data_IF_537553608557
#
_entry.id   IF_537553608557
#
_cell.length_a   1.000
_cell.length_b   1.000
_cell.length_c   1.000
_cell.angle_alpha   90.00
_cell.angle_beta   90.00
_cell.angle_gamma   90.00
#
_symmetry.space_group_name_H-M   'P 1'
#
loop_
_entity.id
_entity.type
_entity.pdbx_description
1 polymer ?
#
# COMPACT_ATOMS: atom_id res chain seq x y z
N UNK A 1 -7.72 13.96 4.69
CA UNK A 1 -7.90 12.57 3.70
C UNK A 1 -6.15 12.74 3.42
N UNK A 2 -5.55 11.32 2.70
CA UNK A 2 -4.49 11.34 2.11
C UNK A 2 -4.57 11.93 0.67
N UNK A 3 -5.37 11.96 0.43
CA UNK A 3 -6.00 12.78 -1.00
C UNK A 3 -5.33 14.26 -1.36
N UNK A 4 -5.72 14.74 0.27
CA UNK A 4 -5.88 15.92 0.25
C UNK A 4 -3.98 16.50 0.57
N UNK A 5 -3.69 15.69 1.25
CA UNK A 5 -2.18 16.22 1.51
C UNK A 5 -1.39 15.88 0.06
N UNK A 6 -2.02 14.71 -0.95
CA UNK A 6 -1.13 14.82 -2.25
C UNK A 6 -1.65 16.41 -3.05
N UNK A 7 -2.55 16.17 -2.96
CA UNK A 7 -3.06 18.08 -3.88
C UNK A 7 -1.59 19.20 -3.22
N UNK A 8 -0.83 19.10 -2.19
CA UNK A 8 0.17 19.67 -2.21
C UNK A 8 1.26 19.14 -2.44
N UNK A 9 1.11 18.32 -3.09
CA UNK A 9 2.96 17.51 -3.92
C UNK A 9 2.58 17.58 -5.41
N UNK A 10 2.93 18.54 -6.26
CA UNK A 10 2.19 18.61 -7.77
C UNK A 10 3.20 17.40 -8.31
N UNK A 11 4.44 17.34 -8.25
CA UNK A 11 5.59 16.31 -8.63
C UNK A 11 4.81 14.72 -8.44
N UNK A 12 3.91 14.69 -7.26
CA UNK A 12 3.97 13.33 -6.61
C UNK A 12 3.24 12.14 -8.19
N UNK A 13 4.45 11.36 -8.02
CA UNK A 13 3.80 10.43 -9.04
C UNK A 13 3.40 9.04 -8.85
N UNK A 14 4.06 8.87 -7.21
CA UNK A 14 3.27 7.69 -6.45
C UNK A 14 3.41 7.52 -4.99
N UNK A 15 2.18 7.48 -4.77
CA UNK A 15 1.71 7.27 -3.27
C UNK A 15 1.22 6.03 -2.34
N UNK A 16 2.23 5.72 -1.46
CA UNK A 16 1.96 4.47 -1.16
C UNK A 16 1.79 4.63 0.65
N UNK A 17 0.69 4.01 0.65
CA UNK A 17 -0.30 4.49 2.51
C UNK A 17 0.41 2.15 2.46
N UNK A 18 0.95 1.97 3.72
CA UNK A 18 0.46 0.90 4.46
C UNK A 18 0.49 0.35 5.68
N UNK A 19 0.40 -0.91 5.88
CA UNK A 19 0.42 -1.12 7.38
C UNK A 19 0.64 -2.70 7.26
N UNK A 20 1.36 -3.02 8.67
CA UNK A 20 1.75 -3.88 8.86
C UNK A 20 1.66 -4.98 9.78
N UNK A 21 1.07 -5.85 10.56
CA UNK A 21 2.00 -6.12 11.62
C UNK A 21 1.17 -7.95 11.77
N UNK A 22 1.00 -8.83 12.76
CA UNK A 22 1.34 -10.41 12.79
C UNK A 22 -0.15 -10.16 12.20
N UNK A 23 -0.51 -11.46 10.91
CA UNK A 23 -1.90 -11.44 10.88
C UNK A 23 -2.31 -10.22 9.92
N UNK A 24 -1.55 -9.28 9.53
CA UNK A 24 -2.24 -8.42 9.45
C UNK A 24 -1.59 -7.06 8.13
N UNK A 25 -1.19 -7.20 6.95
CA UNK A 25 -0.99 -6.30 6.21
C UNK A 25 -1.61 -5.67 5.31
N UNK A 26 -1.72 -4.43 4.88
CA UNK A 26 -2.42 -3.40 4.23
C UNK A 26 -1.29 -3.01 3.08
N UNK A 27 -2.28 -2.05 1.45
CA UNK A 27 -1.43 -1.60 0.83
C UNK A 27 -2.35 -0.97 0.15
N UNK A 28 -1.99 0.68 0.46
CA UNK A 28 -2.90 1.59 -0.86
C UNK A 28 -2.22 2.19 -1.95
N UNK A 29 -2.04 1.74 -2.50
CA UNK A 29 -1.32 2.55 -3.82
C UNK A 29 -1.79 3.47 -5.00
N UNK A 30 -1.50 5.27 -4.79
CA UNK A 30 -2.15 5.44 -5.85
C UNK A 30 -0.76 6.32 -6.58
N UNK A 31 -1.27 6.04 -7.95
CA UNK A 31 -0.03 6.31 -8.78
C UNK A 31 -0.40 6.30 -10.62
N UNK A 32 0.74 7.10 -11.14
CA UNK A 32 -0.14 7.67 -12.48
C UNK A 32 1.12 7.17 -13.43
N UNK A 33 0.62 6.70 -13.95
CA UNK A 33 1.06 5.54 -15.51
C UNK A 33 1.78 6.78 -16.53
N UNK A 34 2.43 6.51 -17.46
CA UNK A 34 3.59 6.94 -18.37
C UNK A 34 1.92 7.29 -19.14
N UNK A 35 1.15 6.69 -19.43
CA UNK A 35 0.13 7.54 -20.30
C UNK A 35 -1.12 8.31 -19.96
N UNK A 36 -0.59 8.54 -18.48
CA UNK A 36 -1.32 9.52 -18.06
C UNK A 36 -2.14 9.37 -17.40
N UNK A 37 -3.03 8.02 -17.12
CA UNK A 37 -3.75 7.38 -16.61
C UNK A 37 -3.46 7.14 -15.00
N UNK A 38 -4.30 7.56 -14.24
CA UNK A 38 -4.25 7.29 -12.44
C UNK A 38 -4.86 6.13 -12.36
N UNK A 39 -4.09 5.45 -10.91
CA UNK A 39 -4.13 4.00 -10.79
C UNK A 39 -4.27 3.74 -9.46
N UNK A 40 -5.06 3.50 -8.33
CA UNK A 40 -5.55 2.79 -7.08
C UNK A 40 -5.53 1.58 -7.30
N UNK A 41 -4.25 0.93 -6.67
CA UNK A 41 -4.30 0.03 -6.36
C UNK A 41 -4.09 -0.45 -4.79
N UNK A 42 -5.05 -2.09 -4.30
CA UNK A 42 -4.79 -2.00 -3.29
C UNK A 42 -4.31 -3.72 -2.78
N UNK A 43 -3.84 -4.09 -1.62
CA UNK A 43 -3.73 -5.47 -1.40
C UNK A 43 -3.82 -5.65 0.01
N UNK A 44 -3.87 -6.77 0.56
CA UNK A 44 -3.95 -6.67 2.06
C UNK A 44 -4.58 -8.27 2.78
N UNK A 45 -4.65 -8.25 4.08
CA UNK A 45 -5.02 -9.76 4.12
C UNK A 45 -6.79 -9.66 4.87
N UNK A 46 -6.91 -8.44 4.62
CA UNK A 46 -8.43 -8.19 4.58
C UNK A 46 -9.31 -7.18 3.61
N UNK A 47 -10.44 -6.99 3.59
CA UNK A 47 -10.67 -6.30 2.31
C UNK A 47 -10.58 -4.49 2.90
N UNK A 48 -10.35 -3.71 1.95
CA UNK A 48 -9.57 -3.02 1.77
C UNK A 48 -10.85 -1.34 0.99
N UNK A 49 -11.80 -1.94 1.63
CA UNK A 49 -13.13 -1.42 0.59
C UNK A 49 -12.88 0.64 0.59
N UNK A 50 -12.79 0.67 -0.66
CA UNK A 50 -13.08 2.41 -1.02
C UNK A 50 -14.21 3.05 -0.55
N UNK A 51 -14.31 3.58 0.07
CA UNK A 51 -16.30 4.49 0.54
C UNK A 51 -16.21 5.86 -0.61
N UNK A 52 -17.47 5.72 -1.32
CA UNK A 52 -17.99 6.55 -2.45
C UNK A 52 -16.83 7.96 -2.29
N UNK A 53 -16.69 8.85 -1.19
CA UNK A 53 -16.68 10.04 -0.70
C UNK A 53 -14.73 9.97 -0.63
N UNK A 54 -14.44 8.70 -0.06
CA UNK A 54 -12.60 8.68 0.08
C UNK A 54 -12.63 8.50 -2.04
N UNK A 55 -13.26 7.74 -2.46
CA UNK A 55 -13.08 7.25 -4.72
C UNK A 55 -13.25 8.96 -4.75
N UNK A 56 -13.79 9.50 -4.72
CA UNK A 56 -13.96 11.17 -5.43
C UNK A 56 -13.14 12.10 -4.95
N UNK A 57 -12.46 12.25 -3.69
CA UNK A 57 -11.49 12.59 -3.22
C UNK A 57 -10.20 12.16 -4.21
N UNK A 58 -10.38 10.91 -4.56
CA UNK A 58 -8.70 10.47 -5.41
C UNK A 58 -9.02 11.04 -7.04
N UNK A 59 -10.41 11.08 -7.45
CA UNK A 59 -11.22 11.47 -8.70
C UNK A 59 -10.42 13.07 -8.79
N UNK A 60 -10.76 13.21 -8.32
CA UNK A 60 -10.60 15.23 -7.98
C UNK A 60 -9.56 15.21 -7.86
N UNK A 61 -8.47 14.47 -7.17
CA UNK A 61 -7.07 14.67 -7.60
C UNK A 61 -6.61 14.40 -8.91
N UNK A 62 -6.99 13.20 -9.39
CA UNK A 62 -6.84 13.06 -11.17
C UNK A 62 -6.89 13.90 -11.54
N UNK A 63 -8.05 14.46 -11.77
CA UNK A 63 -8.42 15.72 -12.70
C UNK A 63 -7.42 16.86 -12.57
N UNK A 64 -7.48 17.45 -11.09
CA UNK A 64 -6.70 18.49 -11.10
C UNK A 64 -5.42 18.63 -11.92
N UNK A 65 -4.85 16.97 -11.76
CA UNK A 65 -3.15 16.69 -12.15
C UNK A 65 -3.46 16.19 -14.05
N UNK A 66 -4.68 16.77 -14.22
CA UNK A 66 -4.74 16.83 -15.97
C UNK A 66 -4.80 15.42 -16.05
N UNK A 67 -5.06 14.50 -15.59
CA UNK A 67 -5.79 13.07 -15.57
C UNK A 67 -7.20 12.75 -16.46
N UNK A 68 -6.64 11.79 -16.96
CA UNK A 68 -8.23 11.69 -17.74
C UNK A 68 -9.17 11.00 -16.95
N UNK A 69 -8.23 9.86 -16.17
CA UNK A 69 -9.45 8.89 -15.74
C UNK A 69 -8.33 8.19 -14.51
N UNK A 70 -9.47 7.64 -13.84
CA UNK A 70 -8.75 6.82 -12.24
C UNK A 70 -9.22 5.60 -12.38
N UNK A 71 -8.33 4.93 -12.76
CA UNK A 71 -8.90 3.12 -12.91
C UNK A 71 -8.53 2.73 -11.21
N UNK A 72 -9.16 1.88 -10.54
CA UNK A 72 -9.15 1.29 -9.34
C UNK A 72 -9.27 -0.15 -9.60
N UNK A 73 -8.29 -0.96 -9.28
CA UNK A 73 -8.16 -2.73 -9.37
C UNK A 73 -8.78 -2.94 -7.75
N UNK A 74 -9.82 -4.36 -8.46
CA UNK A 74 -9.59 -5.32 -7.29
C UNK A 74 -8.66 -5.39 -6.17
N UNK A 75 -8.85 -6.01 -4.95
CA UNK A 75 -7.96 -5.60 -4.24
C UNK A 75 -6.92 -7.18 -4.07
N UNK A 76 -6.14 -7.33 -4.05
CA UNK A 76 -5.25 -8.64 -3.99
C UNK A 76 -5.41 -8.83 -2.73
N UNK A 77 -5.58 -10.50 -2.14
CA UNK A 77 -5.42 -10.72 -1.34
C UNK A 77 -4.07 -11.64 -0.87
N UNK A 78 -3.92 -11.16 0.26
CA UNK A 78 -2.71 -11.69 1.01
C UNK A 78 -3.14 -12.61 1.57
N UNK A 79 -2.66 -13.87 1.98
CA UNK A 79 -2.71 -15.15 3.21
C UNK A 79 -2.12 -14.27 4.63
N UNK A 80 -2.95 -14.22 5.29
CA UNK A 80 -2.66 -13.81 6.63
C UNK A 80 -1.32 -14.80 7.05
N UNK A 81 -1.22 -15.82 7.32
CA UNK A 81 -0.52 -16.98 7.71
C UNK A 81 0.94 -16.15 7.32
N UNK A 82 0.94 -15.74 5.72
CA UNK A 82 2.54 -15.47 5.66
C UNK A 82 3.06 -14.17 6.42
N UNK A 83 2.09 -13.53 7.43
CA UNK A 83 2.35 -12.15 7.91
C UNK A 83 2.80 -12.45 9.27
N UNK A 84 3.72 -12.74 9.20
CA UNK A 84 4.55 -12.89 11.15
C UNK A 84 4.93 -11.92 11.81
N UNK A 85 5.10 -10.85 11.05
CA UNK A 85 5.82 -9.43 11.59
C UNK A 85 6.05 -8.33 10.40
N UNK A 86 6.13 -7.47 10.88
CA UNK A 86 6.43 -6.06 10.18
C UNK A 86 6.89 -6.22 8.91
N UNK A 87 8.23 -6.99 8.98
CA UNK A 87 8.80 -7.33 7.62
C UNK A 87 8.60 -8.27 6.49
N UNK A 88 7.93 -9.17 7.32
CA UNK A 88 6.90 -9.92 6.32
C UNK A 88 5.43 -9.20 5.27
N UNK A 89 5.11 -8.71 6.37
CA UNK A 89 3.97 -7.15 5.76
C UNK A 89 4.97 -6.66 4.21
N UNK A 90 5.96 -5.87 4.64
CA UNK A 90 6.66 -5.16 3.46
C UNK A 90 7.23 -6.37 2.30
N UNK A 91 7.37 -7.43 3.18
CA UNK A 91 7.98 -8.09 1.94
C UNK A 91 7.03 -8.55 0.65
N UNK A 92 5.46 -8.61 1.72
CA UNK A 92 4.71 -10.02 0.62
C UNK A 92 3.51 -8.52 0.10
N UNK A 93 3.65 -7.07 0.25
CA UNK A 93 3.11 -5.53 0.17
C UNK A 93 3.37 -5.47 -1.26
N UNK A 94 4.71 -5.53 -1.61
CA UNK A 94 5.36 -5.45 -3.00
C UNK A 94 5.51 -4.23 -3.40
N UNK A 95 5.63 -3.30 -2.19
CA UNK A 95 6.17 -1.95 -2.24
C UNK A 95 6.81 -0.71 -3.63
N UNK A 96 6.86 0.00 -4.22
CA UNK A 96 7.24 0.44 -5.13
C UNK A 96 8.81 0.83 -4.82
N UNK A 97 8.78 1.48 -3.58
CA UNK A 97 9.98 1.60 -2.61
C UNK A 97 10.69 0.99 -1.69
N UNK A 98 11.82 0.74 -1.53
CA UNK A 98 12.68 0.22 -0.11
C UNK A 98 11.87 1.21 1.14
N UNK A 99 11.31 1.06 2.10
CA UNK A 99 11.51 1.56 3.35
C UNK A 99 12.29 1.60 4.33
N UNK A 100 12.85 -0.05 4.05
CA UNK A 100 14.31 -0.51 4.65
C UNK A 100 15.09 -1.05 3.95
N UNK A 101 16.31 -0.85 4.05
CA UNK A 101 17.46 -1.45 3.89
C UNK A 101 17.13 -3.29 3.84
N UNK A 102 17.71 -3.82 2.39
CA UNK A 102 17.82 -5.18 2.03
C UNK A 102 17.96 -6.04 2.93
N UNK A 103 19.01 -5.45 3.69
CA UNK A 103 19.53 -6.10 4.68
C UNK A 103 18.64 -6.34 6.40
N UNK A 104 18.32 -5.28 6.38
CA UNK A 104 17.53 -4.97 7.67
C UNK A 104 16.53 -5.58 7.74
N UNK A 105 15.85 -5.51 6.37
CA UNK A 105 14.37 -6.39 5.92
C UNK A 105 14.62 -7.54 6.66
N UNK A 106 15.54 -8.17 5.54
CA UNK A 106 16.16 -9.96 6.19
C UNK A 106 16.41 -9.97 7.50
N UNK A 107 16.82 -9.51 8.52
CA UNK A 107 17.42 -9.33 9.94
C UNK A 107 15.74 -9.73 10.88
N UNK A 108 15.39 -8.54 10.40
CA UNK A 108 13.72 -8.35 11.08
C UNK A 108 13.03 -9.80 10.71
N UNK A 109 13.11 -10.31 9.94
CA UNK A 109 12.15 -11.50 9.01
C UNK A 109 12.81 -12.29 9.82
N UNK A 110 14.37 -12.76 10.13
CA UNK A 110 14.81 -13.51 10.37
C UNK A 110 14.22 -13.72 12.14
N UNK A 111 14.48 -12.61 12.84
CA UNK A 111 14.39 -12.10 14.01
C UNK A 111 12.81 -12.86 14.32
N UNK A 112 12.05 -12.21 13.68
CA UNK A 112 10.33 -12.64 14.09
C UNK A 112 10.17 -14.29 14.12
N UNK A 113 11.06 -14.81 13.17
CA UNK A 113 10.50 -16.35 13.20
C UNK A 113 11.60 -16.96 14.42
N UNK A 114 12.98 -16.75 14.79
CA UNK A 114 13.33 -17.30 15.80
C UNK A 114 12.94 -16.86 17.16
N UNK A 115 12.32 -15.43 17.40
CA UNK A 115 11.82 -15.06 18.86
C UNK A 115 10.04 -14.31 18.72
N UNK A 116 9.61 -15.13 17.49
CA UNK A 116 8.53 -14.65 17.49
C UNK A 116 7.52 -15.16 18.93
N UNK A 117 6.38 -14.16 18.88
CA UNK A 117 6.03 -14.94 20.16
C UNK A 117 4.99 -15.66 20.18
N UNK A 118 5.09 -17.14 20.94
CA UNK A 118 4.64 -18.54 20.87
C UNK A 118 3.75 -18.25 21.78
N UNK A 119 2.00 -17.58 20.77
CA UNK A 119 0.96 -17.82 21.83
C UNK A 119 0.15 -18.56 20.71
N UNK A 120 -0.19 -19.81 20.98
CA UNK A 120 -1.22 -20.52 20.52
C UNK A 120 -2.57 -20.09 21.20
#
# INVERSE_FOLDING_TARGET
MAAFAACRFPSLEVMELWYGRRGEACLLRFSRSHDGIFKIFRAGTWELPLPPDVMEAWNRLSELRGGKELMASDPERIDRELIRSHGDAIHHLGLVSDVLHPVSLRQIRREAQCYGPSWR
#
